data_IF_797294016102
#
_entry.id   IF_797294016102
#
_cell.length_a   1.000
_cell.length_b   1.000
_cell.length_c   1.000
_cell.angle_alpha   90.00
_cell.angle_beta   90.00
_cell.angle_gamma   90.00
#
_symmetry.space_group_name_H-M   'P 1'
#
loop_
_entity.id
_entity.type
_entity.pdbx_description
1 polymer ?
#
# COMPACT_ATOMS: atom_id res chain seq x y z
N UNK A 1 2.22 27.57 -17.87
CA UNK A 1 2.74 26.44 -16.44
C UNK A 1 3.34 25.64 -17.75
N UNK A 2 4.14 25.23 -17.62
CA UNK A 2 5.00 23.44 -18.47
C UNK A 2 4.19 22.62 -18.43
N UNK A 3 4.27 22.14 -19.33
CA UNK A 3 3.35 20.51 -19.87
C UNK A 3 3.91 19.71 -19.02
N UNK A 4 5.09 19.58 -17.99
CA UNK A 4 5.23 18.56 -16.97
C UNK A 4 4.63 19.18 -15.83
N UNK A 5 4.36 20.52 -15.44
CA UNK A 5 3.45 21.03 -14.15
C UNK A 5 1.96 20.42 -14.16
N UNK A 6 1.56 21.06 -15.66
CA UNK A 6 0.29 20.40 -15.59
C UNK A 6 0.20 18.99 -15.68
N UNK A 7 1.02 18.36 -15.84
CA UNK A 7 0.68 16.80 -15.74
C UNK A 7 0.91 16.13 -14.17
N UNK A 8 1.73 16.66 -13.68
CA UNK A 8 2.08 16.20 -12.25
C UNK A 8 1.53 16.63 -11.17
N UNK A 9 0.36 17.98 -11.68
CA UNK A 9 -1.16 18.82 -10.92
C UNK A 9 -2.03 17.62 -11.07
N UNK A 10 -2.10 17.02 -12.56
CA UNK A 10 -3.51 15.66 -12.38
C UNK A 10 -3.00 14.65 -12.28
N UNK A 11 -2.04 14.37 -11.47
CA UNK A 11 -1.88 12.99 -10.67
C UNK A 11 -2.52 12.81 -9.40
N UNK A 12 -3.18 11.57 -9.25
CA UNK A 12 -3.63 10.77 -7.88
C UNK A 12 -3.09 10.07 -7.67
N UNK A 13 -3.46 9.37 -5.90
CA UNK A 13 -2.93 8.30 -5.63
C UNK A 13 -3.56 7.25 -6.14
N UNK A 14 -4.14 6.69 -7.26
CA UNK A 14 -4.82 5.73 -8.21
C UNK A 14 -3.47 5.70 -9.03
N UNK A 15 -2.26 6.49 -9.48
CA UNK A 15 -1.08 6.52 -10.21
C UNK A 15 -0.38 5.58 -8.98
N UNK A 16 -0.11 4.80 -9.59
CA UNK A 16 0.94 3.70 -8.52
C UNK A 16 2.13 4.34 -7.87
N UNK A 17 3.06 5.09 -8.99
CA UNK A 17 4.05 5.93 -9.19
C UNK A 17 4.07 6.78 -8.17
N UNK A 18 2.96 7.91 -8.53
CA UNK A 18 2.68 9.05 -7.29
C UNK A 18 2.23 8.37 -6.04
N UNK A 19 1.33 7.22 -6.31
CA UNK A 19 1.44 6.76 -4.77
C UNK A 19 2.79 6.35 -3.82
N UNK A 20 3.40 5.56 -4.38
CA UNK A 20 4.53 5.04 -3.93
C UNK A 20 4.99 6.49 -3.60
N UNK A 21 5.47 7.65 -4.15
CA UNK A 21 6.27 8.73 -3.74
C UNK A 21 5.79 9.82 -2.88
N UNK A 22 4.40 9.48 -3.15
CA UNK A 22 3.51 9.94 -1.15
C UNK A 22 4.05 9.07 -0.48
N UNK A 23 3.73 7.96 0.11
CA UNK A 23 4.09 7.30 0.99
C UNK A 23 5.38 6.85 1.41
N UNK A 24 6.39 7.14 0.62
CA UNK A 24 7.70 6.58 1.06
C UNK A 24 7.76 7.97 1.95
N UNK A 25 7.27 8.78 2.00
CA UNK A 25 6.95 9.99 3.39
C UNK A 25 7.33 8.84 4.73
N UNK A 26 7.61 8.88 5.93
CA UNK A 26 7.49 8.20 7.02
C UNK A 26 5.60 8.35 7.72
N UNK A 27 5.81 9.62 8.09
CA UNK A 27 4.25 10.07 8.35
C UNK A 27 2.95 9.65 7.73
N UNK A 28 3.07 9.48 6.22
CA UNK A 28 2.48 8.98 5.17
C UNK A 28 1.98 7.39 5.50
N UNK A 29 3.22 7.08 5.32
CA UNK A 29 3.25 5.56 5.67
C UNK A 29 2.97 5.15 7.04
N UNK A 30 3.00 5.59 7.77
CA UNK A 30 2.54 5.21 9.09
C UNK A 30 0.96 5.20 9.22
N UNK A 31 0.03 6.35 8.88
CA UNK A 31 -1.10 6.83 8.31
C UNK A 31 -1.71 5.73 7.64
N UNK A 32 -0.93 5.65 6.77
CA UNK A 32 -1.74 4.13 5.54
C UNK A 32 -1.44 2.70 6.52
N UNK A 33 -0.05 2.51 6.97
CA UNK A 33 -0.49 1.16 7.90
C UNK A 33 -1.47 1.39 8.87
N UNK A 34 -1.82 2.13 9.54
CA UNK A 34 -2.73 2.27 10.84
C UNK A 34 -3.98 2.30 9.89
N UNK A 35 -4.35 2.47 8.84
CA UNK A 35 -5.45 2.28 8.26
C UNK A 35 -5.70 1.39 7.83
N UNK A 36 -4.90 0.26 7.17
CA UNK A 36 -4.96 -0.84 5.99
C UNK A 36 -5.28 -2.00 7.43
N UNK A 37 -4.48 -2.04 8.51
CA UNK A 37 -4.05 -3.23 9.50
C UNK A 37 -4.89 -2.60 10.76
N UNK A 38 -5.65 -1.48 10.82
CA UNK A 38 -6.62 -1.30 11.79
C UNK A 38 -5.35 -1.67 13.18
N UNK A 39 -4.29 -1.02 13.10
CA UNK A 39 -3.47 -1.44 13.94
C UNK A 39 -2.62 0.03 14.64
N UNK A 40 -2.45 0.29 15.46
CA UNK A 40 -2.13 1.62 15.98
C UNK A 40 -0.90 1.49 16.91
N UNK A 41 -0.28 0.32 16.96
CA UNK A 41 0.89 -0.45 17.95
C UNK A 41 1.95 -0.70 16.59
N UNK A 42 1.82 -0.40 15.77
CA UNK A 42 3.22 -1.11 14.91
C UNK A 42 3.86 0.87 14.73
N UNK A 43 4.80 0.41 14.75
CA UNK A 43 6.45 1.24 14.74
C UNK A 43 6.83 0.98 13.20
N UNK A 44 7.14 1.85 12.20
CA UNK A 44 8.14 1.45 11.06
C UNK A 44 9.27 1.72 11.19
N UNK A 45 10.11 0.62 11.08
CA UNK A 45 11.15 0.46 11.43
C UNK A 45 12.45 0.61 10.08
N UNK A 46 11.73 0.59 8.62
CA UNK A 46 12.58 1.15 7.54
C UNK A 46 10.85 0.98 6.18
N UNK A 47 11.32 1.50 5.33
CA UNK A 47 10.71 2.45 4.36
C UNK A 47 11.81 1.58 2.95
N UNK A 48 11.14 0.66 2.41
CA UNK A 48 11.78 0.48 0.93
C UNK A 48 11.12 0.96 -0.18
N UNK A 49 11.57 1.12 -1.28
CA UNK A 49 10.60 1.43 -2.94
C UNK A 49 11.36 0.95 -3.77
N UNK A 50 10.40 0.28 -4.82
CA UNK A 50 10.50 -0.19 -5.55
C UNK A 50 9.73 0.27 -7.43
N UNK A 51 10.68 1.12 -8.17
CA UNK A 51 9.94 1.87 -9.33
C UNK A 51 9.81 0.81 -10.83
N UNK A 52 10.44 -0.48 -10.72
CA UNK A 52 10.56 -1.34 -11.53
C UNK A 52 9.38 -1.62 -12.68
N UNK A 53 8.89 -1.55 -13.50
CA UNK A 53 7.62 -1.83 -13.86
C UNK A 53 6.60 -1.74 -13.52
N UNK A 54 6.01 -2.03 -11.82
CA UNK A 54 5.24 -1.65 -11.06
C UNK A 54 5.35 -1.10 -9.95
N UNK A 55 5.17 0.20 -9.33
CA UNK A 55 5.36 0.97 -8.62
C UNK A 55 5.52 0.10 -7.09
N UNK A 56 5.73 -0.55 -6.18
CA UNK A 56 5.65 -1.49 -5.00
C UNK A 56 6.46 0.11 -4.01
N UNK A 57 5.82 -0.14 -2.75
CA UNK A 57 5.82 0.20 -1.96
C UNK A 57 6.53 -0.93 -0.47
N UNK A 58 7.26 -1.26 0.18
CA UNK A 58 7.73 -2.51 1.05
C UNK A 58 7.50 -1.36 2.30
N UNK A 59 7.10 -1.72 3.85
CA UNK A 59 7.18 -1.38 4.49
C UNK A 59 7.51 -2.36 5.81
N UNK A 60 8.37 -2.25 6.85
CA UNK A 60 9.14 -3.55 7.62
C UNK A 60 8.78 -2.54 8.89
N UNK A 61 7.73 -3.43 10.07
CA UNK A 61 7.65 -2.34 11.09
C UNK A 61 7.39 -3.58 12.24
N UNK A 62 7.40 -3.21 13.66
CA UNK A 62 7.20 -3.96 14.41
C UNK A 62 6.38 -3.55 15.51
N UNK A 63 5.65 -4.38 16.05
CA UNK A 63 4.67 -3.98 17.13
C UNK A 63 5.36 -4.00 18.32
N UNK A 64 4.97 -3.29 19.63
CA UNK A 64 5.32 -3.23 21.14
C UNK A 64 6.20 -4.59 21.88
N UNK A 65 5.54 -5.54 21.52
CA UNK A 65 6.11 -7.37 21.81
C UNK A 65 7.70 -7.38 20.78
N UNK A 66 7.56 -6.62 19.80
CA UNK A 66 9.23 -6.45 19.38
C UNK A 66 8.70 -8.08 17.95
N UNK A 67 7.65 -8.08 17.79
CA UNK A 67 6.74 -8.98 16.37
C UNK A 67 7.07 -7.96 15.15
N UNK A 68 7.88 -8.70 14.10
CA UNK A 68 7.87 -8.47 12.81
C UNK A 68 6.62 -8.33 11.92
N UNK A 69 6.80 -6.94 11.31
CA UNK A 69 5.92 -7.31 10.18
C UNK A 69 6.31 -6.55 8.74
N UNK A 70 6.02 -7.40 7.63
CA UNK A 70 6.65 -7.03 6.59
C UNK A 70 5.44 -6.72 5.67
N UNK A 71 5.44 -5.40 5.32
CA UNK A 71 3.79 -5.17 4.25
C UNK A 71 4.23 -4.42 2.64
N UNK A 72 4.26 -4.87 2.05
CA UNK A 72 3.94 -4.54 0.58
C UNK A 72 2.76 -4.00 0.07
N UNK A 73 2.78 -2.70 -0.73
CA UNK A 73 1.52 -2.33 -0.55
C UNK A 73 2.08 -1.33 -2.40
N UNK A 74 1.28 -1.94 -3.48
CA UNK A 74 0.84 -1.49 -4.76
C UNK A 74 -0.31 -1.41 -5.22
N UNK A 75 -0.52 -0.66 -6.29
CA UNK A 75 -1.65 -0.23 -7.16
C UNK A 75 -1.87 -1.31 -8.03
N UNK A 76 -2.61 -1.37 -8.25
CA UNK A 76 -3.44 -2.81 -9.40
C UNK A 76 -4.78 -2.76 -10.05
N UNK A 77 -4.74 -3.15 -11.12
CA UNK A 77 -6.10 -2.82 -11.99
C UNK A 77 -6.74 -4.59 -12.02
N UNK A 78 -6.15 -5.42 -12.12
CA UNK A 78 -7.01 -6.72 -11.92
C UNK A 78 -6.17 -7.72 -10.95
N UNK A 79 -7.52 -8.10 -10.24
CA UNK A 79 -7.46 -9.16 -9.13
C UNK A 79 -6.72 -10.14 -10.31
N UNK A 80 -6.15 -11.07 -9.61
CA UNK A 80 -5.16 -12.47 -9.34
C UNK A 80 -4.85 -12.81 -8.62
N UNK A 81 -5.56 -13.71 -8.21
CA UNK A 81 -4.64 -14.71 -6.84
C UNK A 81 -3.40 -15.41 -7.14
N UNK A 82 -3.04 -15.87 -8.52
CA UNK A 82 -1.50 -16.23 -8.73
C UNK A 82 -0.70 -14.68 -8.57
N UNK A 83 -1.06 -13.55 -8.94
CA UNK A 83 -0.36 -12.43 -8.68
C UNK A 83 0.13 -12.21 -7.39
N UNK A 84 -0.96 -11.90 -6.12
CA UNK A 84 -0.68 -12.30 -5.09
C UNK A 84 0.02 -13.26 -4.66
N UNK A 85 -0.35 -14.85 -4.85
CA UNK A 85 1.27 -15.83 -4.64
C UNK A 85 2.21 -15.41 -5.10
N UNK A 86 2.28 -14.62 -6.01
CA UNK A 86 3.72 -14.77 -6.49
C UNK A 86 4.09 -13.39 -5.82
N UNK A 87 3.56 -12.56 -5.17
CA UNK A 87 4.23 -11.38 -4.46
C UNK A 87 4.66 -11.51 -2.96
N UNK A 88 3.92 -12.46 -2.83
CA UNK A 88 4.03 -13.05 -1.47
C UNK A 88 5.08 -13.82 -0.96
N UNK A 89 5.48 -14.72 -2.68
CA UNK A 89 6.35 -15.23 -2.27
C UNK A 89 7.47 -14.62 -2.27
N UNK A 90 7.82 -13.71 -3.32
CA UNK A 90 8.38 -12.46 -3.29
C UNK A 90 9.07 -11.65 -1.90
N UNK A 91 8.37 -11.19 -1.57
CA UNK A 91 8.12 -10.73 -0.13
C UNK A 91 9.12 -11.54 0.67
N UNK A 92 8.35 -12.86 0.82
CA UNK A 92 9.30 -13.35 1.98
C UNK A 92 10.53 -13.80 1.86
N UNK A 93 11.13 -14.51 0.34
CA UNK A 93 12.08 -14.25 0.06
C UNK A 93 13.32 -12.67 0.54
N UNK A 94 12.70 -11.85 0.10
CA UNK A 94 13.41 -10.45 0.41
C UNK A 94 13.26 -10.61 1.33
N UNK A 95 12.80 -10.99 3.06
CA UNK A 95 12.57 -10.19 3.89
C UNK A 95 12.86 -11.27 4.83
N UNK A 96 12.95 -12.63 4.61
CA UNK A 96 13.06 -13.86 6.03
C UNK A 96 13.99 -14.32 5.47
N UNK A 97 14.92 -14.04 6.58
CA UNK A 97 16.32 -15.01 6.94
C UNK A 97 16.10 -15.96 6.93
N UNK A 98 16.83 -16.60 6.15
CA UNK A 98 16.25 -18.15 6.04
C UNK A 98 17.17 -19.45 6.82
N UNK A 99 18.06 -18.54 7.92
CA UNK A 99 18.39 -19.44 9.24
C UNK A 99 17.75 -18.80 10.66
N UNK A 100 16.75 -17.49 10.35
CA UNK A 100 15.86 -17.76 11.54
C UNK A 100 15.01 -18.37 11.99
N UNK A 101 15.22 -18.50 13.37
CA UNK A 101 13.61 -19.11 14.01
C UNK A 101 12.46 -19.26 14.06
N UNK A 102 11.48 -20.36 13.27
CA UNK A 102 10.52 -20.37 12.91
C UNK A 102 9.70 -18.67 13.61
N UNK A 103 9.51 -18.57 14.97
CA UNK A 103 9.05 -17.55 16.28
C UNK A 103 9.26 -15.92 15.43
N UNK A 104 10.73 -16.20 14.88
CA UNK A 104 10.87 -15.00 14.30
C UNK A 104 10.56 -14.70 12.58
N UNK A 105 9.56 -15.29 12.26
CA UNK A 105 9.60 -15.15 11.01
C UNK A 105 8.26 -14.04 10.90
N UNK A 106 8.52 -12.69 10.56
CA UNK A 106 7.38 -11.75 10.67
C UNK A 106 5.97 -12.29 9.90
N UNK A 107 5.18 -11.53 9.85
CA UNK A 107 3.71 -11.56 9.57
C UNK A 107 4.13 -10.67 7.81
N UNK A 108 3.30 -11.50 7.09
CA UNK A 108 3.73 -11.11 5.70
C UNK A 108 2.39 -10.24 5.11
N UNK A 109 2.22 -9.11 4.44
CA UNK A 109 1.13 -8.32 3.93
C UNK A 109 1.38 -8.24 2.67
N UNK A 110 0.73 -8.33 1.42
CA UNK A 110 0.73 -8.14 0.32
C UNK A 110 -0.66 -7.58 0.04
N UNK A 111 -0.22 -6.30 0.05
CA UNK A 111 -1.90 -4.95 0.31
C UNK A 111 -2.32 -4.53 -1.80
N UNK A 112 -2.99 -4.78 -2.37
CA UNK A 112 -3.13 -4.46 -3.52
C UNK A 112 -4.67 -3.13 -3.38
N UNK A 113 -4.57 -2.04 -3.87
CA UNK A 113 -5.17 -1.01 -3.62
C UNK A 113 -5.55 -1.03 -5.16
N UNK A 114 -6.67 -1.31 -5.28
CA UNK A 114 -7.82 -1.73 -6.75
C UNK A 114 -8.38 -0.47 -6.56
N UNK A 115 -8.48 0.13 -8.02
CA UNK A 115 -10.02 1.01 -8.44
C UNK A 115 -11.72 0.71 -8.27
N UNK A 116 -11.45 -0.62 -8.50
CA UNK A 116 -12.69 -1.21 -9.08
C UNK A 116 -12.93 -2.35 -7.86
N UNK A 117 -14.45 -2.56 -7.36
CA UNK A 117 -14.20 -3.88 -6.78
C UNK A 117 -14.79 -5.04 -7.81
N UNK A 118 -13.79 -5.24 -8.03
CA UNK A 118 -13.65 -6.27 -9.19
C UNK A 118 -14.68 -7.79 -8.85
N UNK A 119 -14.49 -8.38 -7.41
CA UNK A 119 -15.95 -8.79 -6.58
C UNK A 119 -17.12 -8.55 -6.96
N UNK A 120 -17.47 -7.28 -6.69
CA UNK A 120 -18.85 -7.06 -6.89
C UNK A 120 -19.64 -7.55 -5.27
N UNK A 121 -19.09 -7.27 -4.52
CA UNK A 121 -19.34 -7.87 -3.39
C UNK A 121 -19.74 -6.42 -2.41
N UNK A 122 -19.56 -4.95 -2.74
CA UNK A 122 -19.42 -4.19 -1.83
C UNK A 122 -18.43 -4.12 -0.97
N UNK A 123 -17.65 -4.79 -0.45
CA UNK A 123 -17.10 -4.74 0.76
C UNK A 123 -15.53 -4.04 0.35
N UNK A 124 -14.93 -3.03 2.10
CA UNK A 124 -14.02 -1.99 1.33
C UNK A 124 -12.56 -3.07 1.34
N UNK A 125 -12.74 -4.09 1.69
CA UNK A 125 -11.74 -4.80 1.26
C UNK A 125 -11.93 -6.15 1.56
N UNK A 126 -11.57 -7.03 0.87
CA UNK A 126 -11.06 -8.64 0.25
C UNK A 126 -10.12 -8.95 1.48
N UNK A 127 -9.70 -10.02 2.59
CA UNK A 127 -8.55 -11.08 2.27
C UNK A 127 -8.56 -12.47 2.36
N UNK A 128 -7.05 -12.74 1.60
CA UNK A 128 -7.17 -14.07 1.42
C UNK A 128 -6.56 -14.71 2.43
N UNK A 129 -6.68 -15.35 2.66
CA UNK A 129 -6.32 -16.44 3.75
C UNK A 129 -5.97 -17.97 3.67
N UNK A 130 -4.92 -18.74 3.56
CA UNK A 130 -4.79 -20.09 3.73
C UNK A 130 -5.82 -21.12 4.50
N UNK A 131 -6.33 -22.10 4.71
CA UNK A 131 -7.03 -22.92 5.04
C UNK A 131 -6.59 -24.40 5.09
N UNK A 132 -6.78 -24.97 6.55
CA UNK A 132 -6.65 -26.96 6.41
C UNK A 132 -8.12 -27.07 6.12
N UNK A 133 -8.30 -27.63 4.93
CA UNK A 133 -8.83 -27.89 4.75
C UNK A 133 -9.66 -29.09 5.14
N UNK A 134 -9.23 -30.28 6.06
CA UNK A 134 -9.31 -31.21 6.73
C UNK A 134 -9.84 -30.94 8.21
N UNK A 135 -9.60 -29.69 8.59
CA UNK A 135 -10.22 -29.11 10.02
C UNK A 135 -11.29 -28.01 9.61
N UNK A 136 -12.60 -28.51 8.92
CA UNK A 136 -13.27 -27.45 8.73
C UNK A 136 -13.34 -26.04 8.51
N UNK A 137 -12.00 -25.97 7.81
CA UNK A 137 -11.91 -24.54 7.42
C UNK A 137 -11.36 -24.04 8.32
N UNK A 138 -10.54 -24.37 8.98
CA UNK A 138 -9.76 -23.34 10.36
C UNK A 138 -8.64 -22.47 8.94
N UNK A 139 -8.11 -21.71 9.58
CA UNK A 139 -7.56 -20.55 9.03
C UNK A 139 -5.92 -21.04 9.23
N UNK A 140 -5.00 -21.32 8.47
CA UNK A 140 -3.46 -22.10 8.72
C UNK A 140 -2.45 -21.09 10.14
N UNK A 141 -3.08 -19.39 9.66
CA UNK A 141 -2.77 -18.68 11.16
C UNK A 141 -0.98 -19.15 10.89
N UNK A 142 -0.58 -18.65 9.44
CA UNK A 142 0.94 -18.89 8.83
C UNK A 142 1.47 -16.96 9.21
N UNK A 143 0.79 -16.28 9.24
CA UNK A 143 1.53 -14.54 8.92
C UNK A 143 1.76 -14.52 7.81
N UNK A 144 0.76 -15.38 6.89
CA UNK A 144 0.83 -14.61 5.19
C UNK A 144 -0.66 -14.02 5.06
N UNK A 145 -0.76 -12.92 4.43
CA UNK A 145 -2.15 -12.30 4.34
C UNK A 145 -2.16 -11.14 2.97
N UNK A 146 -2.98 -12.19 2.22
CA UNK A 146 -3.32 -11.20 0.74
C UNK A 146 -4.53 -10.14 1.07
N UNK A 147 -4.92 -8.94 0.70
CA UNK A 147 -5.74 -7.76 1.17
C UNK A 147 -5.38 -7.22 -0.62
N UNK A 148 -6.98 -6.83 -0.98
CA UNK A 148 -7.41 -6.45 -1.99
C UNK A 148 -8.52 -5.08 -1.21
N UNK A 149 -7.51 -4.05 -1.30
CA UNK A 149 -8.54 -2.88 -1.12
C UNK A 149 -9.74 -2.23 -2.33
N UNK A 150 -10.52 -1.99 -2.25
CA UNK A 150 -11.97 -1.68 -2.98
C UNK A 150 -11.89 -0.18 -3.06
N UNK A 151 -11.28 0.53 -4.08
CA UNK A 151 -11.21 1.83 -4.28
C UNK A 151 -12.12 2.76 -4.46
N UNK A 152 -13.62 1.75 -5.12
CA UNK A 152 -15.11 1.99 -4.96
C UNK A 152 -15.65 2.47 -3.75
N UNK A 153 -15.43 1.85 -2.44
CA UNK A 153 -15.47 1.64 -1.16
C UNK A 153 -15.10 3.16 -0.71
N UNK A 154 -15.89 4.06 -0.48
CA UNK A 154 -16.12 5.45 -0.61
C UNK A 154 -16.83 6.18 0.91
N UNK A 155 -16.59 5.32 1.66
CA UNK A 155 -17.55 5.57 3.38
C UNK A 155 -17.28 6.66 4.14
N UNK A 156 -17.16 6.72 5.07
CA UNK A 156 -17.20 7.59 5.87
C UNK A 156 -16.26 6.83 7.12
N UNK A 157 -15.64 5.31 6.72
CA UNK A 157 -14.74 4.83 7.84
C UNK A 157 -13.82 5.15 7.33
N UNK A 158 -11.79 5.22 8.06
CA UNK A 158 -11.18 5.60 7.56
C UNK A 158 -10.28 5.22 6.35
N UNK A 159 -11.34 3.91 6.20
CA UNK A 159 -10.31 3.04 4.86
C UNK A 159 -11.10 3.69 3.65
N UNK A 160 -12.28 4.11 3.56
CA UNK A 160 -13.81 4.51 2.89
C UNK A 160 -12.87 6.12 2.57
N UNK A 161 -12.30 6.68 3.78
CA UNK A 161 -12.03 8.36 3.87
C UNK A 161 -10.69 8.34 2.71
N UNK A 162 -9.94 7.58 3.37
CA UNK A 162 -8.54 7.23 2.64
C UNK A 162 -9.01 6.88 0.99
N UNK A 163 -9.36 5.99 0.41
CA UNK A 163 -9.80 5.65 -1.12
C UNK A 163 -10.98 6.95 -1.58
N UNK A 164 -11.72 7.41 -1.05
CA UNK A 164 -12.35 9.06 -1.11
C UNK A 164 -10.65 9.76 -1.94
N UNK A 165 -9.59 10.05 -0.77
CA UNK A 165 -9.01 11.06 -0.84
C UNK A 165 -7.81 9.99 -1.90
N UNK A 166 -7.81 9.11 -2.64
CA UNK A 166 -7.25 8.42 -4.14
C UNK A 166 -7.36 8.77 -5.34
N UNK A 167 -8.07 9.35 -5.15
CA UNK A 167 -8.92 9.82 -6.37
C UNK A 167 -8.86 11.47 -6.23
N UNK A 168 -8.32 11.96 -5.40
CA UNK A 168 -8.48 13.86 -5.70
C UNK A 168 -7.00 13.75 -5.99
N UNK A 169 -7.02 15.36 -6.73
CA UNK A 169 -5.90 15.62 -7.54
C UNK A 169 -5.60 16.71 -6.64
N UNK A 170 -6.45 17.56 -5.86
CA UNK A 170 -6.31 19.18 -5.30
C UNK A 170 -5.77 18.29 -3.94
N UNK A 171 -4.62 18.72 -3.41
CA UNK A 171 -4.23 19.02 -2.14
C UNK A 171 -5.27 19.35 -0.95
N UNK A 172 -6.03 20.20 -1.35
CA UNK A 172 -7.14 21.25 -0.06
C UNK A 172 -7.99 20.36 -0.21
N UNK A 173 -8.59 18.99 -0.57
CA UNK A 173 -9.68 18.23 -0.91
C UNK A 173 -9.42 16.74 0.01
N UNK A 174 -8.05 16.53 -0.06
CA UNK A 174 -7.62 15.71 0.61
C UNK A 174 -7.90 15.64 2.52
N UNK A 175 -8.47 14.76 3.08
CA UNK A 175 -8.87 14.36 3.96
C UNK A 175 -7.70 14.32 5.50
N UNK A 176 -6.60 13.78 5.04
CA UNK A 176 -5.65 13.48 5.68
C UNK A 176 -4.68 14.24 5.81
N UNK A 177 -4.21 14.95 6.69
CA UNK A 177 -3.39 16.35 6.52
C UNK A 177 -2.10 15.72 5.89
N UNK A 178 -1.33 15.38 6.84
CA UNK A 178 -0.22 14.58 6.13
C UNK A 178 0.21 14.35 4.55
N UNK A 179 -0.91 13.38 4.23
CA UNK A 179 -1.26 13.09 2.96
C UNK A 179 -0.71 14.57 1.78
N UNK A 180 -2.20 15.31 2.40
CA UNK A 180 -2.78 16.96 1.88
C UNK A 180 -1.46 17.50 1.52
N UNK A 181 -0.54 18.03 2.67
CA UNK A 181 0.99 18.38 2.85
C UNK A 181 2.03 17.99 2.00
N UNK A 182 2.35 16.28 1.95
CA UNK A 182 2.85 16.03 1.15
C UNK A 182 2.66 15.70 -0.39
N UNK A 183 1.35 16.00 -1.00
CA UNK A 183 1.12 15.77 -2.33
C UNK A 183 0.99 17.82 -2.69
N UNK A 184 0.71 18.49 -1.95
CA UNK A 184 0.93 19.89 -1.79
C UNK A 184 2.44 20.35 -2.34
N UNK A 185 3.57 19.71 -1.71
CA UNK A 185 4.79 19.59 -1.85
C UNK A 185 5.72 19.02 -2.67
N UNK A 186 5.41 17.96 -3.29
CA UNK A 186 5.47 17.25 -4.67
C UNK A 186 5.15 17.99 -6.02
N UNK A 187 3.98 18.20 -5.78
CA UNK A 187 3.20 19.17 -6.75
C UNK A 187 3.71 20.65 -7.18
N UNK A 188 4.61 21.24 -5.96
CA UNK A 188 4.98 22.31 -5.96
C UNK A 188 6.40 22.22 -6.30
N UNK A 189 7.07 21.53 -5.70
CA UNK A 189 8.83 21.82 -5.56
C UNK A 189 9.29 21.26 -6.89
N UNK A 190 10.13 22.17 -7.66
CA UNK A 190 10.38 21.73 -8.56
C UNK A 190 11.30 20.71 -9.22
N UNK A 191 12.66 20.23 -8.10
CA UNK A 191 13.10 18.98 -8.02
C UNK A 191 12.23 17.86 -7.96
N UNK A 192 11.29 17.60 -7.34
CA UNK A 192 10.32 16.55 -6.84
C UNK A 192 9.25 16.20 -8.57
N UNK A 193 9.38 18.09 -9.12
CA UNK A 193 8.21 17.30 -10.49
C UNK A 193 9.55 16.81 -11.34
N UNK A 194 10.06 17.33 -11.59
CA UNK A 194 11.26 16.40 -12.39
C UNK A 194 11.69 15.15 -11.86
N UNK A 195 11.74 14.73 -11.12
CA UNK A 195 11.97 13.57 -11.33
C UNK A 195 10.70 12.81 -11.03
N UNK A 196 9.32 13.36 -10.45
CA UNK A 196 8.01 12.73 -11.27
C UNK A 196 7.69 11.97 -12.25
N UNK A 197 8.88 13.45 -13.30
CA UNK A 197 8.20 13.21 -14.65
C UNK A 197 9.00 12.14 -15.68
N UNK A 198 10.41 12.00 -14.83
CA UNK A 198 11.45 11.32 -15.81
C UNK A 198 10.56 9.91 -15.68
N UNK A 199 10.02 9.27 -14.91
CA UNK A 199 9.34 8.15 -14.84
C UNK A 199 7.48 7.89 -15.90
N UNK A 200 7.57 9.10 -16.33
CA UNK A 200 6.46 8.99 -17.11
C UNK A 200 7.00 8.68 -18.41
N UNK A 201 8.43 8.82 -18.77
CA UNK A 201 8.94 8.61 -20.15
C UNK A 201 9.89 7.68 -20.43
N UNK A 202 10.20 6.61 -19.47
CA UNK A 202 11.01 5.45 -18.93
C UNK A 202 9.96 4.14 -19.43
#
# INVERSE_FOLDING_TARGET
MSDKQTWVKSLTLMDGFFMVKVFEEPECAELLLKILLERDDLEIQAIRTDFNRKPRLVMIAADSAKKGYVIEVQRCDDISPLLGRAHQSRLDVETIDPDCADENIPDSYVVFIMEKDEWKLGKPLYSVERTVRNMENITADDGSHIIYVNGENRDNTPLGRLMHDFCKHEPDKISYEPIARRIAFLKTHSPSIEQIYKFKTT
#
